data_IF_606003461349
#
_entry.id   IF_606003461349
#
_cell.length_a   1.000
_cell.length_b   1.000
_cell.length_c   1.000
_cell.angle_alpha   90.00
_cell.angle_beta   90.00
_cell.angle_gamma   90.00
#
_symmetry.space_group_name_H-M   'P 1'
#
loop_
_entity.id
_entity.type
_entity.pdbx_description
1 polymer ?
#
# COMPACT_ATOMS: atom_id res chain seq x y z
N UNK A 1 -28.03 45.17 19.49
CA UNK A 1 -28.56 43.55 19.22
C UNK A 1 -27.33 43.11 18.63
N UNK A 2 -26.40 42.12 20.07
CA UNK A 2 -25.94 41.39 19.04
C UNK A 2 -26.29 40.03 18.12
N UNK A 3 -25.65 39.38 17.59
CA UNK A 3 -25.87 38.32 16.75
C UNK A 3 -26.12 37.04 17.34
N UNK A 4 -27.28 36.24 17.47
CA UNK A 4 -27.39 35.15 17.91
C UNK A 4 -26.34 34.26 17.71
N UNK A 5 -25.74 33.19 18.56
CA UNK A 5 -25.01 31.98 18.30
C UNK A 5 -24.62 30.80 17.50
N UNK A 6 -24.85 30.68 16.47
CA UNK A 6 -24.91 29.16 15.60
C UNK A 6 -25.17 28.21 16.61
N UNK A 7 -25.90 27.51 16.18
CA UNK A 7 -26.75 26.01 17.02
C UNK A 7 -25.30 25.08 16.91
N UNK A 8 -25.67 24.41 18.29
CA UNK A 8 -24.66 23.32 18.36
C UNK A 8 -24.77 22.01 17.43
N UNK A 9 -23.92 22.07 16.87
CA UNK A 9 -23.40 21.39 15.33
C UNK A 9 -23.65 19.72 16.24
N UNK A 10 -25.06 18.80 15.61
CA UNK A 10 -25.05 17.86 15.11
C UNK A 10 -23.59 17.23 15.56
N UNK A 11 -23.26 15.96 15.79
CA UNK A 11 -22.14 14.92 15.74
C UNK A 11 -22.38 14.75 13.86
N UNK A 12 -21.45 15.81 13.33
CA UNK A 12 -21.34 15.15 11.33
C UNK A 12 -21.03 14.22 11.23
N UNK A 13 -21.16 12.96 10.60
CA UNK A 13 -20.19 12.06 9.85
C UNK A 13 -19.17 12.60 9.44
N UNK A 14 -17.90 12.29 10.01
CA UNK A 14 -16.64 13.11 9.95
C UNK A 14 -16.36 13.07 8.53
N UNK A 15 -16.59 13.59 7.82
CA UNK A 15 -16.28 13.94 6.35
C UNK A 15 -14.67 13.46 6.13
N UNK A 16 -14.60 12.94 5.58
CA UNK A 16 -12.56 11.82 5.62
C UNK A 16 -11.65 13.52 5.79
N UNK A 17 -11.37 13.75 6.44
CA UNK A 17 -10.30 14.98 6.20
C UNK A 17 -8.72 14.49 4.92
N UNK A 18 -9.36 14.68 3.91
CA UNK A 18 -8.44 14.86 2.85
C UNK A 18 -7.55 15.78 2.66
N UNK A 19 -6.39 15.72 2.79
CA UNK A 19 -5.30 16.32 2.72
C UNK A 19 -5.12 17.15 2.03
N UNK A 20 -5.61 18.38 1.58
CA UNK A 20 -5.49 19.58 0.41
C UNK A 20 -4.34 19.46 -0.79
N UNK A 21 -3.37 18.98 0.11
CA UNK A 21 -1.93 18.99 -0.85
C UNK A 21 -1.38 17.79 -1.50
N UNK A 22 -2.11 16.23 -1.00
CA UNK A 22 -1.82 15.59 -1.64
C UNK A 22 -2.96 14.59 -1.91
N UNK A 23 -4.21 15.47 -1.59
CA UNK A 23 -5.45 14.46 -2.46
C UNK A 23 -5.55 12.91 -1.82
N UNK A 24 -4.50 12.91 -0.55
CA UNK A 24 -4.90 11.08 -0.10
C UNK A 24 -5.85 11.15 1.31
N UNK A 25 -6.27 10.36 1.48
CA UNK A 25 -7.12 10.11 2.81
C UNK A 25 -5.75 9.72 3.85
N UNK A 26 -6.61 10.12 5.05
CA UNK A 26 -5.19 9.69 5.82
C UNK A 26 -5.70 7.79 6.13
N UNK A 27 -4.64 7.40 6.52
CA UNK A 27 -4.31 5.75 6.94
C UNK A 27 -6.39 5.49 7.38
N UNK A 28 -6.46 5.99 8.53
CA UNK A 28 -6.91 5.83 9.68
C UNK A 28 -8.97 6.20 9.09
N UNK A 29 -8.70 7.01 7.81
CA UNK A 29 -9.83 6.98 7.47
C UNK A 29 -10.28 6.12 5.90
N UNK A 30 -8.91 5.87 5.62
CA UNK A 30 -9.04 5.08 4.63
C UNK A 30 -8.82 3.99 4.64
N UNK A 31 -9.02 3.03 6.22
CA UNK A 31 -9.21 2.06 6.45
C UNK A 31 -10.72 2.11 6.86
N UNK A 32 -11.67 3.18 7.79
CA UNK A 32 -13.04 3.00 7.88
C UNK A 32 -13.67 3.03 6.19
N UNK A 33 -12.98 3.38 5.00
CA UNK A 33 -13.57 3.74 3.97
C UNK A 33 -14.04 2.20 3.85
N UNK A 34 -13.02 1.58 3.79
CA UNK A 34 -13.03 -0.42 3.70
C UNK A 34 -13.65 -0.98 4.35
N UNK A 35 -14.47 -0.60 5.74
CA UNK A 35 -15.58 -0.63 6.62
C UNK A 35 -15.21 -2.20 7.17
N UNK A 36 -16.22 -2.72 7.36
CA UNK A 36 -15.64 -4.43 7.94
C UNK A 36 -14.59 -5.05 6.82
N UNK A 37 -14.45 -4.59 5.86
CA UNK A 37 -13.46 -5.60 4.92
C UNK A 37 -12.32 -4.82 5.07
N UNK A 38 -11.29 -5.00 6.18
CA UNK A 38 -10.22 -4.39 6.05
C UNK A 38 -9.31 -4.81 5.25
N UNK A 39 -9.20 -6.19 4.48
CA UNK A 39 -8.26 -6.68 3.94
C UNK A 39 -8.75 -6.29 2.27
N UNK A 40 -6.74 -5.68 1.70
CA UNK A 40 -7.15 -5.62 0.89
C UNK A 40 -6.52 -6.14 -0.39
N UNK A 41 -6.90 -6.81 -1.69
CA UNK A 41 -6.16 -8.03 -2.63
C UNK A 41 -4.93 -6.69 -3.23
N UNK A 42 -3.67 -6.62 -3.02
CA UNK A 42 -2.53 -6.26 -3.81
C UNK A 42 -2.16 -6.87 -4.28
N UNK A 43 -1.95 -6.71 -5.79
CA UNK A 43 -1.31 -7.04 -7.32
C UNK A 43 0.02 -6.45 -7.09
N UNK A 44 1.27 -7.38 -7.21
CA UNK A 44 2.12 -7.44 -7.25
C UNK A 44 3.10 -7.68 -8.72
N UNK A 45 3.17 -7.04 -9.61
CA UNK A 45 3.75 -7.51 -11.07
C UNK A 45 5.33 -7.73 -10.68
N UNK A 46 5.63 -8.75 -11.26
CA UNK A 46 7.06 -9.30 -10.71
C UNK A 46 7.36 -9.07 -12.09
N UNK A 47 8.92 -8.94 -12.22
CA UNK A 47 9.85 -8.62 -13.41
C UNK A 47 10.51 -10.30 -14.37
N UNK A 48 10.54 -9.89 -15.32
CA UNK A 48 11.39 -11.23 -15.75
C UNK A 48 12.76 -11.17 -15.35
N UNK A 49 12.95 -12.00 -14.36
CA UNK A 49 14.69 -11.58 -14.04
C UNK A 49 15.20 -13.08 -13.57
N UNK A 50 15.87 -13.78 -13.99
CA UNK A 50 16.29 -15.37 -13.86
C UNK A 50 17.97 -15.11 -13.35
N UNK A 51 18.45 -13.53 -12.74
CA UNK A 51 19.38 -13.20 -11.92
C UNK A 51 19.71 -14.43 -10.76
N UNK A 52 18.97 -15.17 -10.05
CA UNK A 52 18.61 -16.39 -9.08
C UNK A 52 17.74 -17.24 -9.46
N UNK A 53 17.98 -18.56 -9.65
CA UNK A 53 17.04 -19.63 -9.96
C UNK A 53 16.11 -19.80 -8.92
N UNK A 54 16.70 -19.41 -7.62
CA UNK A 54 15.55 -19.61 -6.28
C UNK A 54 14.48 -18.68 -6.41
N UNK A 55 14.35 -17.74 -7.00
CA UNK A 55 13.67 -16.71 -7.04
C UNK A 55 12.90 -16.70 -8.28
N UNK A 56 11.13 -17.19 -8.42
CA UNK A 56 10.07 -17.18 -9.31
C UNK A 56 9.61 -15.95 -10.08
N UNK A 57 10.64 -15.39 -10.77
CA UNK A 57 10.51 -13.81 -11.02
C UNK A 57 10.16 -14.12 -12.90
N UNK A 58 9.26 -14.77 -13.24
CA UNK A 58 9.46 -15.26 -14.61
C UNK A 58 7.97 -13.94 -15.37
N UNK A 59 8.16 -12.35 -14.95
CA UNK A 59 6.90 -11.26 -15.20
C UNK A 59 6.03 -12.15 -14.81
N UNK A 60 5.75 -12.93 -13.97
CA UNK A 60 4.05 -12.76 -13.69
C UNK A 60 3.81 -12.11 -12.37
N UNK A 61 2.33 -12.02 -11.96
CA UNK A 61 1.75 -10.91 -11.46
C UNK A 61 1.28 -12.05 -10.68
N UNK A 62 1.47 -11.84 -9.56
CA UNK A 62 1.22 -12.44 -8.18
C UNK A 62 -0.02 -10.98 -6.96
N UNK A 63 -1.46 -11.79 -7.17
CA UNK A 63 -2.02 -11.29 -5.35
C UNK A 63 -1.50 -11.52 -4.26
N UNK A 64 -1.51 -11.02 -3.68
CA UNK A 64 -1.37 -10.75 -2.36
C UNK A 64 -2.79 -10.53 -1.65
N UNK A 65 -3.25 -11.02 -0.45
CA UNK A 65 -4.38 -10.74 0.51
C UNK A 65 -3.55 -10.14 1.87
N UNK A 66 -3.79 -8.56 2.35
CA UNK A 66 -3.19 -8.56 3.19
C UNK A 66 -4.43 -7.26 3.81
N UNK A 67 -4.14 -7.18 4.85
CA UNK A 67 -5.03 -6.11 6.06
C UNK A 67 -4.62 -5.11 5.34
N UNK A 68 -5.08 -3.49 4.98
CA UNK A 68 -4.86 -2.36 5.01
C UNK A 68 -3.90 -1.51 6.54
N UNK A 69 -3.94 -2.28 7.48
CA UNK A 69 -3.16 -2.19 8.54
C UNK A 69 -1.75 -2.74 8.22
N UNK A 70 -1.65 -3.70 7.35
CA UNK A 70 0.09 -4.40 7.50
C UNK A 70 0.73 -3.28 7.15
N UNK A 71 2.07 -3.27 7.35
CA UNK A 71 3.12 -3.00 6.96
C UNK A 71 3.75 -3.49 5.49
N UNK A 72 4.22 -2.43 4.84
CA UNK A 72 4.98 -3.11 3.72
C UNK A 72 5.91 -4.01 3.57
N UNK A 73 6.61 -4.27 5.11
CA UNK A 73 7.60 -4.90 5.28
C UNK A 73 7.03 -6.38 5.35
N UNK A 74 5.50 -6.27 6.16
CA UNK A 74 4.74 -7.81 5.97
C UNK A 74 4.24 -8.25 5.01
N UNK A 75 3.84 -7.58 3.87
CA UNK A 75 3.68 -7.40 2.12
C UNK A 75 5.08 -8.41 1.86
N UNK A 76 5.97 -7.82 1.68
CA UNK A 76 7.17 -8.20 1.00
C UNK A 76 7.48 -9.83 1.97
N UNK A 77 7.27 -10.28 3.41
CA UNK A 77 7.37 -11.11 3.95
C UNK A 77 6.59 -11.95 3.50
N UNK A 78 5.16 -11.80 3.14
CA UNK A 78 4.54 -12.93 2.07
C UNK A 78 5.12 -12.75 0.84
N UNK A 79 4.98 -12.21 -0.15
CA UNK A 79 5.72 -12.53 -0.94
C UNK A 79 7.62 -12.98 -1.38
N UNK A 80 8.21 -12.77 -0.24
CA UNK A 80 9.59 -13.89 0.28
C UNK A 80 8.69 -15.50 0.46
N UNK A 81 7.31 -15.61 0.77
CA UNK A 81 7.32 -17.06 1.13
C UNK A 81 6.75 -17.65 -0.65
N UNK A 82 5.73 -16.96 -1.18
CA UNK A 82 5.39 -16.93 -2.82
C UNK A 82 6.44 -16.79 -3.51
N UNK A 83 7.49 -16.17 -3.47
CA UNK A 83 8.45 -15.79 -4.92
C UNK A 83 9.94 -16.54 -4.48
N UNK A 84 9.87 -16.91 -2.95
CA UNK A 84 11.34 -16.76 -2.76
C UNK A 84 12.32 -16.18 -2.23
N UNK A 85 12.00 -14.89 -2.69
CA UNK A 85 12.92 -13.44 -2.86
C UNK A 85 12.98 -13.24 -0.98
N UNK A 86 14.55 -12.34 -0.86
CA UNK A 86 14.63 -11.90 0.53
C UNK A 86 13.96 -10.57 0.50
N UNK A 87 13.35 -9.77 1.60
CA UNK A 87 13.01 -8.75 2.10
C UNK A 87 13.94 -7.88 1.36
N UNK A 88 15.05 -7.75 1.75
CA UNK A 88 16.03 -6.71 1.23
C UNK A 88 16.11 -6.58 0.11
N UNK A 89 15.94 -7.38 -0.77
CA UNK A 89 16.09 -6.87 -2.66
C UNK A 89 14.64 -7.24 -2.89
N UNK A 90 13.79 -6.96 -2.07
CA UNK A 90 12.26 -6.83 -2.87
C UNK A 90 12.45 -4.83 -2.72
N UNK A 91 12.04 -4.60 -3.45
CA UNK A 91 11.50 -3.46 -3.27
C UNK A 91 10.17 -2.96 -4.29
N UNK A 92 9.23 -2.61 -3.25
CA UNK A 92 7.69 -1.93 -4.19
C UNK A 92 7.68 -1.09 -4.51
N UNK A 93 7.29 -0.51 -5.55
CA UNK A 93 6.78 0.35 -6.15
C UNK A 93 5.45 0.58 -6.10
N UNK A 94 5.06 1.66 -5.60
CA UNK A 94 3.54 2.36 -6.60
C UNK A 94 3.44 3.35 -7.86
N UNK A 95 2.80 2.98 -8.36
CA UNK A 95 2.48 3.33 -9.60
C UNK A 95 2.82 4.80 -9.82
N UNK A 96 2.21 5.59 -9.03
CA UNK A 96 1.41 6.94 -8.46
C UNK A 96 2.62 7.56 -7.15
N UNK A 97 2.97 6.72 -6.46
CA UNK A 97 3.94 7.15 -4.74
C UNK A 97 4.98 6.99 -5.28
N UNK A 98 5.57 5.75 -6.24
CA UNK A 98 6.68 5.42 -6.26
C UNK A 98 7.09 4.48 -5.19
N UNK A 99 8.28 4.56 -4.91
CA UNK A 99 9.13 3.57 -3.83
C UNK A 99 7.91 3.43 -2.77
N UNK A 100 7.60 2.77 -1.82
CA UNK A 100 6.88 2.35 -1.07
C UNK A 100 8.24 1.93 0.61
N UNK A 101 7.74 2.81 1.43
CA UNK A 101 8.96 2.71 2.22
C UNK A 101 8.52 0.91 3.51
N UNK A 102 8.94 0.55 4.10
CA UNK A 102 9.10 -0.43 4.94
C UNK A 102 8.21 -0.25 6.39
N UNK A 103 8.82 1.37 6.51
CA UNK A 103 7.56 1.55 7.81
C UNK A 103 6.53 2.34 7.55
N UNK A 104 5.75 2.23 6.38
CA UNK A 104 4.39 2.56 6.66
C UNK A 104 3.82 1.21 6.39
N UNK A 105 2.29 1.43 6.76
CA UNK A 105 1.10 0.77 6.02
C UNK A 105 0.42 1.07 4.77
N UNK A 106 -0.03 -0.15 3.96
CA UNK A 106 -0.46 -0.33 2.90
C UNK A 106 -1.77 1.09 3.17
N UNK A 107 -2.16 1.42 4.16
CA UNK A 107 -3.73 2.24 4.09
C UNK A 107 -3.05 4.07 3.87
N UNK A 108 -1.40 3.82 4.78
CA UNK A 108 -0.75 5.28 4.85
C UNK A 108 -0.90 5.56 2.96
N UNK A 109 -0.45 4.37 2.04
CA UNK A 109 -0.42 5.29 0.77
C UNK A 109 -1.99 4.55 -0.39
N UNK A 110 -3.09 4.75 1.01
CA UNK A 110 -4.08 4.59 0.22
C UNK A 110 -4.64 2.93 -0.81
N UNK A 111 -3.21 2.21 -0.36
CA UNK A 111 -3.36 1.15 -1.51
C UNK A 111 -4.77 0.11 -1.21
N UNK A 112 -5.34 0.32 -2.24
CA UNK A 112 -6.67 0.00 -2.29
C UNK A 112 -6.94 -1.61 -2.82
N UNK A 113 -8.07 -2.64 -2.93
CA UNK A 113 -8.33 -3.89 -3.55
C UNK A 113 -7.67 -3.63 -4.91
N UNK A 114 -6.97 -4.66 -6.13
CA UNK A 114 -7.15 -4.32 -7.02
C UNK A 114 -5.70 -3.27 -7.58
N UNK A 115 -5.02 -2.98 -6.56
CA UNK A 115 -4.05 -2.24 -6.60
C UNK A 115 -2.55 -2.64 -7.08
N UNK A 116 -1.99 -1.87 -8.67
CA UNK A 116 -0.35 -3.10 -8.50
C UNK A 116 0.70 -2.04 -8.28
N UNK A 117 1.36 -3.08 -7.83
CA UNK A 117 2.74 -2.74 -7.28
C UNK A 117 3.78 -3.19 -8.03
N UNK A 118 4.34 -2.53 -9.00
CA UNK A 118 6.02 -2.72 -9.35
C UNK A 118 6.80 -3.65 -8.61
N UNK A 119 7.24 -4.95 -8.69
CA UNK A 119 8.21 -5.07 -7.86
C UNK A 119 9.42 -4.87 -8.80
N UNK A 120 10.21 -4.41 -8.04
CA UNK A 120 11.75 -3.87 -8.48
C UNK A 120 12.90 -4.77 -7.64
N UNK A 121 13.50 -5.48 -8.55
CA UNK A 121 14.76 -6.29 -7.93
C UNK A 121 15.62 -5.00 -7.18
N UNK A 122 16.32 -5.21 -6.37
CA UNK A 122 17.29 -4.48 -5.92
C UNK A 122 18.75 -5.51 -6.00
N UNK A 123 19.68 -4.93 -7.68
CA UNK A 123 20.31 -5.66 -7.53
C UNK A 123 21.88 -4.57 -7.08
N UNK A 124 22.23 -4.79 -6.30
CA UNK A 124 23.57 -4.15 -6.45
C UNK A 124 24.60 -4.32 -8.03
N UNK A 125 24.39 -2.70 -8.77
CA UNK A 125 24.84 -3.34 -9.88
C UNK A 125 26.28 -3.47 -10.31
N UNK A 126 26.16 -4.75 -10.78
CA UNK A 126 27.25 -5.11 -11.91
C UNK A 126 27.74 -4.47 -13.40
N UNK A 127 28.35 -3.20 -13.47
CA UNK A 127 28.31 -3.12 -14.60
C UNK A 127 28.70 -3.90 -15.84
#
# INVERSE_FOLDING_TARGET
PPPPPPPPEAPQPKRPRVDPSTGLMSAADFAESLGANRTVTVRVKCPLDDSNAAWSLLGQEVSVEVDCDCTIKEVKSRLKAQLGMPENKQQLKHSRLGFLKDALSLAHFNVASGTLLDLVVRARGRR
#
